data_IF_693192214759
#
_entry.id   IF_693192214759
#
_cell.length_a   1.000
_cell.length_b   1.000
_cell.length_c   1.000
_cell.angle_alpha   90.00
_cell.angle_beta   90.00
_cell.angle_gamma   90.00
#
_symmetry.space_group_name_H-M   'P 1'
#
loop_
_entity.id
_entity.type
_entity.pdbx_description
1 polymer ?
#
# COMPACT_ATOMS: atom_id res chain seq x y z
N UNK A 1 7.74 15.61 -10.70
CA UNK A 1 7.32 14.12 -10.39
C UNK A 1 6.02 13.23 -11.22
N UNK A 2 5.90 12.30 -11.39
CA UNK A 2 4.85 11.41 -12.18
C UNK A 2 3.99 10.47 -11.31
N UNK A 3 3.35 11.00 -10.30
CA UNK A 3 2.51 10.36 -9.23
C UNK A 3 1.73 9.35 -10.30
N UNK A 4 1.24 9.56 -11.70
CA UNK A 4 0.68 8.39 -12.19
C UNK A 4 1.53 7.12 -12.26
N UNK A 5 2.78 7.26 -13.10
CA UNK A 5 4.00 6.09 -12.74
C UNK A 5 3.82 5.61 -11.56
N UNK A 6 3.82 6.23 -10.26
CA UNK A 6 4.24 5.21 -9.35
C UNK A 6 2.89 4.63 -8.97
N UNK A 7 1.59 5.38 -9.23
CA UNK A 7 0.40 4.69 -8.35
C UNK A 7 0.13 3.34 -9.25
N UNK A 8 0.60 3.82 -10.73
CA UNK A 8 0.41 2.61 -11.80
C UNK A 8 1.20 1.18 -11.49
N UNK A 9 2.30 1.37 -10.86
CA UNK A 9 3.54 0.46 -10.78
C UNK A 9 2.96 -0.27 -9.38
N UNK A 10 2.48 0.77 -8.37
CA UNK A 10 2.06 0.21 -7.27
C UNK A 10 0.58 -0.61 -6.80
N UNK A 11 0.12 -0.67 -7.68
CA UNK A 11 -1.78 -0.84 -8.03
C UNK A 11 -1.96 -2.35 -7.76
N UNK A 12 -3.37 -2.31 -7.34
CA UNK A 12 -4.00 -3.87 -7.11
C UNK A 12 -3.48 -4.91 -8.37
N UNK A 13 -3.44 -4.42 -9.69
CA UNK A 13 -3.66 -5.32 -10.37
C UNK A 13 -1.66 -5.90 -10.42
N UNK A 14 -0.88 -4.85 -10.27
CA UNK A 14 0.38 -5.18 -10.08
C UNK A 14 0.32 -6.61 -8.79
N UNK A 15 -0.22 -6.48 -7.71
CA UNK A 15 -0.19 -7.63 -6.62
C UNK A 15 -0.37 -8.83 -7.80
N UNK A 16 -1.78 -8.61 -7.82
CA UNK A 16 -2.57 -9.78 -8.58
C UNK A 16 -1.89 -10.77 -9.57
N UNK A 17 -1.04 -10.01 -10.80
CA UNK A 17 0.23 -10.75 -11.08
C UNK A 17 1.17 -11.12 -10.51
N UNK A 18 1.70 -10.58 -9.50
CA UNK A 18 3.25 -11.28 -8.71
C UNK A 18 2.40 -12.16 -8.13
N UNK A 19 1.01 -12.47 -7.28
CA UNK A 19 0.80 -13.69 -6.54
C UNK A 19 0.43 -14.71 -7.98
N UNK A 20 -0.28 -14.06 -8.96
CA UNK A 20 -0.38 -15.34 -9.91
C UNK A 20 0.95 -16.13 -10.75
N UNK A 21 2.32 -14.79 -10.78
CA UNK A 21 3.19 -15.73 -11.43
C UNK A 21 3.97 -16.45 -10.25
N UNK A 22 4.04 -16.34 -8.78
CA UNK A 22 4.53 -16.98 -7.84
C UNK A 22 3.45 -18.34 -7.68
N UNK A 23 2.48 -18.18 -7.54
CA UNK A 23 2.08 -19.17 -7.53
C UNK A 23 2.19 -20.11 -9.10
N UNK A 24 2.90 -19.70 -10.35
CA UNK A 24 3.08 -20.62 -11.33
C UNK A 24 4.53 -20.93 -11.20
N UNK A 25 4.99 -20.61 -10.93
CA UNK A 25 6.51 -20.96 -10.07
C UNK A 25 6.92 -20.05 -11.10
N UNK A 26 6.77 -19.46 -12.20
CA UNK A 26 7.42 -18.24 -12.85
C UNK A 26 8.25 -16.90 -11.88
N UNK A 27 7.94 -16.91 -10.83
CA UNK A 27 8.89 -15.87 -9.44
C UNK A 27 8.89 -16.91 -8.42
N UNK A 28 9.84 -16.59 -7.88
CA UNK A 28 10.46 -17.35 -6.13
C UNK A 28 8.84 -16.74 -5.44
N UNK A 29 8.56 -17.89 -4.81
CA UNK A 29 7.66 -17.83 -3.21
C UNK A 29 8.31 -16.50 -2.87
N UNK A 30 8.87 -16.08 -2.50
CA UNK A 30 9.23 -15.13 -2.13
C UNK A 30 8.56 -13.81 -2.28
N UNK A 31 8.24 -13.93 -3.80
CA UNK A 31 8.07 -12.28 -4.42
C UNK A 31 6.33 -11.81 -3.79
N UNK A 32 5.85 -13.11 -3.12
CA UNK A 32 4.51 -12.92 -2.45
C UNK A 32 4.32 -11.87 -1.41
N UNK A 33 5.79 -11.75 -0.86
CA UNK A 33 6.04 -10.23 0.38
C UNK A 33 6.23 -9.10 -0.29
N UNK A 34 6.58 -8.79 -1.88
CA UNK A 34 6.21 -8.05 -2.21
C UNK A 34 5.36 -7.51 -2.59
N UNK A 35 4.35 -8.96 -3.45
CA UNK A 35 2.54 -8.74 -3.59
C UNK A 35 1.96 -7.83 -2.30
N UNK A 36 2.03 -8.30 -0.86
CA UNK A 36 2.26 -7.38 -0.09
C UNK A 36 1.98 -6.83 0.35
N UNK A 37 2.88 -6.48 -0.06
CA UNK A 37 3.65 -4.13 0.12
C UNK A 37 2.73 -3.77 -0.66
N UNK A 38 2.46 -4.20 -2.07
CA UNK A 38 2.46 -3.37 -3.13
C UNK A 38 0.41 -3.38 -2.73
N UNK A 39 0.16 -4.23 -2.36
CA UNK A 39 -1.16 -4.13 -1.52
C UNK A 39 -1.83 -3.55 -0.63
N UNK A 40 -0.91 -3.12 0.18
CA UNK A 40 -0.87 -2.30 1.75
C UNK A 40 -0.72 -0.55 0.88
N UNK A 41 0.17 -0.82 0.08
CA UNK A 41 0.40 0.66 -0.46
C UNK A 41 -0.94 1.13 -1.31
N UNK A 42 -1.22 0.02 -2.25
CA UNK A 42 -2.40 0.74 -3.17
C UNK A 42 -3.78 0.84 -2.24
N UNK A 43 -3.75 0.16 -1.35
CA UNK A 43 -4.93 0.14 0.19
C UNK A 43 -4.85 1.45 0.49
N UNK A 44 -3.45 1.56 0.82
CA UNK A 44 -3.49 3.26 1.81
C UNK A 44 -3.50 4.19 0.67
N UNK A 45 -3.18 4.11 -0.46
CA UNK A 45 -3.77 5.48 -1.49
C UNK A 45 -4.98 5.70 -1.58
N UNK A 46 -5.13 3.99 -1.62
CA UNK A 46 -7.23 4.36 -2.16
C UNK A 46 -8.11 4.83 -0.71
N UNK A 47 -7.31 4.64 0.13
CA UNK A 47 -8.15 5.32 1.63
C UNK A 47 -7.79 7.13 1.89
N UNK A 48 -6.72 7.23 1.36
CA UNK A 48 -6.52 9.21 1.77
C UNK A 48 -7.04 9.33 0.07
N UNK A 49 -7.28 8.69 -0.79
CA UNK A 49 -7.89 9.14 -1.90
C UNK A 49 -8.84 8.69 -2.38
N UNK A 50 -9.76 8.33 -1.80
CA UNK A 50 -11.53 8.18 -1.92
C UNK A 50 -12.30 9.01 -2.30
N UNK A 51 -12.84 9.05 -3.37
CA UNK A 51 -13.91 10.41 -3.75
C UNK A 51 -15.11 9.64 -4.34
N UNK A 52 -15.42 8.20 -4.48
CA UNK A 52 -16.99 7.61 -4.36
C UNK A 52 -17.63 8.00 -3.58
N UNK A 53 -18.74 8.44 -3.47
CA UNK A 53 -20.39 7.49 -2.90
C UNK A 53 -20.49 6.36 -3.24
N UNK A 54 -20.59 5.97 -4.30
CA UNK A 54 -20.67 4.25 -4.73
C UNK A 54 -19.42 3.84 -4.61
N UNK A 55 -19.70 2.57 -3.45
CA UNK A 55 -18.68 1.88 -3.55
C UNK A 55 -18.26 0.64 -4.23
N UNK A 56 -16.90 0.93 -5.40
CA UNK A 56 -16.82 -0.06 -6.19
C UNK A 56 -17.05 -1.05 -5.64
N UNK A 57 -17.20 -2.53 -5.84
CA UNK A 57 -17.23 -3.89 -5.22
C UNK A 57 -15.58 -4.58 -5.26
N UNK A 58 -15.31 -4.53 -4.44
CA UNK A 58 -13.76 -5.34 -3.26
C UNK A 58 -12.75 -4.20 -3.16
N UNK A 59 -13.23 -2.88 -3.28
CA UNK A 59 -12.40 -1.56 -2.79
C UNK A 59 -13.23 -0.70 -1.86
N UNK A 60 -13.42 -0.95 -0.84
CA UNK A 60 -13.86 -0.72 0.32
C UNK A 60 -13.48 1.05 0.37
N UNK A 61 -12.05 1.02 0.32
CA UNK A 61 -10.99 2.25 0.81
C UNK A 61 -11.13 3.46 -0.23
N UNK A 62 -11.76 3.07 -1.11
CA UNK A 62 -12.22 3.95 -2.99
C UNK A 62 -13.14 5.08 -2.43
N UNK A 63 -13.68 4.06 -1.36
CA UNK A 63 -15.07 5.61 -0.76
C UNK A 63 -14.67 6.33 -0.31
N UNK A 64 -15.59 7.74 0.23
CA UNK A 64 -15.43 8.80 0.53
C UNK A 64 -15.42 8.44 2.38
N UNK A 65 -15.36 9.18 2.90
CA UNK A 65 -14.78 9.02 4.53
C UNK A 65 -16.26 9.13 5.46
N UNK A 66 -17.07 8.30 5.80
CA UNK A 66 -18.10 8.26 6.32
C UNK A 66 -18.34 7.35 8.12
N UNK A 67 -19.17 8.05 8.69
CA UNK A 67 -19.20 7.47 9.88
C UNK A 67 -18.97 5.95 10.30
N UNK A 68 -19.13 4.86 8.91
CA UNK A 68 -19.56 3.87 8.99
C UNK A 68 -18.84 3.24 7.96
N UNK A 69 -17.65 4.04 7.14
CA UNK A 69 -16.86 3.68 6.26
C UNK A 69 -15.72 2.72 7.05
N UNK A 70 -14.98 2.13 6.42
CA UNK A 70 -13.29 1.15 7.14
C UNK A 70 -12.23 1.84 7.33
N UNK A 71 -12.52 3.33 6.78
CA UNK A 71 -11.36 3.81 7.03
C UNK A 71 -10.60 3.88 8.25
N UNK A 72 -10.90 4.42 9.67
CA UNK A 72 -10.61 4.23 10.70
C UNK A 72 -10.05 3.19 11.16
N UNK A 73 -10.63 2.24 11.10
CA UNK A 73 -10.28 0.64 11.49
C UNK A 73 -8.69 0.44 10.94
N UNK A 74 -9.25 0.65 8.91
CA UNK A 74 -8.06 0.15 8.14
C UNK A 74 -6.77 1.00 9.37
N UNK A 75 -6.75 2.61 9.23
CA UNK A 75 -5.71 3.27 9.52
C UNK A 75 -5.02 3.03 11.22
N UNK A 76 -6.32 2.78 12.08
CA UNK A 76 -5.66 1.89 13.37
C UNK A 76 -4.58 1.06 12.88
N UNK A 77 -4.91 -0.23 11.93
CA UNK A 77 -4.55 -1.46 11.58
C UNK A 77 -3.35 -0.88 10.94
N UNK A 78 -3.16 0.09 9.87
CA UNK A 78 -1.54 0.34 8.89
C UNK A 78 -0.57 0.89 9.96
N UNK A 79 -1.57 2.23 10.19
CA UNK A 79 -0.80 2.87 11.21
C UNK A 79 0.82 1.96 12.36
N UNK A 80 0.30 0.92 12.79
CA UNK A 80 0.59 0.20 13.84
C UNK A 80 1.75 -0.12 13.32
N UNK A 81 1.18 -1.00 11.68
CA UNK A 81 2.42 -1.98 10.83
C UNK A 81 3.38 -1.27 10.22
N UNK A 82 3.08 0.53 9.80
CA UNK A 82 4.07 1.24 9.57
C UNK A 82 5.13 1.83 10.41
N UNK A 83 4.58 1.68 11.58
CA UNK A 83 5.73 2.14 13.27
C UNK A 83 7.09 1.75 12.91
N UNK A 84 7.13 0.44 12.71
CA UNK A 84 8.04 -0.75 12.85
C UNK A 84 8.96 -0.63 11.60
N UNK A 85 8.22 0.02 10.52
CA UNK A 85 9.41 0.10 9.03
C UNK A 85 10.32 1.20 8.76
N UNK A 86 11.28 0.72 8.57
CA UNK A 86 12.09 1.59 8.09
C UNK A 86 12.52 1.64 5.87
N UNK A 87 12.72 2.82 6.32
CA UNK A 87 13.67 3.07 4.91
C UNK A 87 14.98 3.40 4.99
N UNK A 88 15.65 2.09 4.38
CA UNK A 88 16.87 1.63 4.26
C UNK A 88 17.77 2.12 2.88
N UNK A 89 18.54 3.26 2.84
CA UNK A 89 19.61 3.62 1.30
C UNK A 89 20.07 2.19 1.34
N UNK A 90 19.83 1.71 -0.02
CA UNK A 90 20.54 0.49 -0.56
C UNK A 90 21.84 0.99 -1.13
N UNK A 91 22.65 2.51 -1.12
CA UNK A 91 24.22 2.51 -1.52
C UNK A 91 25.08 2.65 -0.11
N UNK A 92 24.52 2.61 0.85
CA UNK A 92 25.28 2.80 2.06
C UNK A 92 24.88 1.69 3.44
N UNK A 93 23.87 1.35 3.18
CA UNK A 93 22.72 0.81 3.96
C UNK A 93 22.41 1.32 5.33
N UNK A 94 22.23 2.51 5.54
CA UNK A 94 21.81 3.52 6.52
C UNK A 94 20.42 3.53 6.14
N UNK A 95 19.78 3.57 7.55
CA UNK A 95 18.56 3.84 7.76
C UNK A 95 17.79 5.27 7.63
N UNK A 96 17.32 6.00 7.06
CA UNK A 96 17.09 7.02 6.37
C UNK A 96 15.84 7.77 6.87
N UNK A 97 14.94 6.57 7.35
CA UNK A 97 13.48 6.99 7.83
C UNK A 97 13.86 8.24 8.58
N UNK A 98 14.72 8.72 9.28
CA UNK A 98 14.55 10.26 9.70
C UNK A 98 14.10 11.30 9.39
N UNK A 99 14.48 10.88 8.02
CA UNK A 99 14.71 12.08 6.32
C UNK A 99 13.37 12.44 6.20
N UNK A 100 12.56 11.49 6.53
CA UNK A 100 10.44 11.79 5.98
C UNK A 100 10.06 11.79 8.02
N UNK A 101 9.77 13.06 7.70
CA UNK A 101 8.92 13.31 9.19
C UNK A 101 7.02 12.72 8.84
N UNK A 102 7.04 11.51 9.06
CA UNK A 102 5.68 11.68 9.29
C UNK A 102 5.03 12.48 10.13
N UNK A 103 4.06 13.13 9.38
CA UNK A 103 3.31 13.89 10.37
C UNK A 103 2.14 13.71 11.34
N UNK A 104 2.69 13.72 12.58
CA UNK A 104 1.99 13.22 13.61
C UNK A 104 0.37 13.37 13.33
N UNK A 105 -0.19 12.57 13.55
CA UNK A 105 -1.67 12.85 13.64
C UNK A 105 -2.32 12.66 14.91
#
# INVERSE_FOLDING_TARGET
MKVNIAAAQLSYYVTACIETWAASENLPSEAVYTAEFVHKVDSLFNSLNGYSFSLPKGKPLKGVLKRDSPHIEYWSKILLELRDRKLIDKRNNKDVSNQFHFIKG
#
